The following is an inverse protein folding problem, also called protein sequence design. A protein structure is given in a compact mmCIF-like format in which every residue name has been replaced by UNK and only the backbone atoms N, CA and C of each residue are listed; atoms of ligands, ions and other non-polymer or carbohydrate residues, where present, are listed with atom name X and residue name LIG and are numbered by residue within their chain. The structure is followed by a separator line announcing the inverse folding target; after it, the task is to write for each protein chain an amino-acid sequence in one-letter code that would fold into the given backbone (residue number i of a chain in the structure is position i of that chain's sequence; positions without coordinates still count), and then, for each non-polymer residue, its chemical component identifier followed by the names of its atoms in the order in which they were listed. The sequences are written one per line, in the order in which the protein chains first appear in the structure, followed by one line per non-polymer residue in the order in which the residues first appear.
data_IF_866190792174
#
_entry.id   IF_866190792174
#
_cell.length_a   1.000
_cell.length_b   1.000
_cell.length_c   1.000
_cell.angle_alpha   90.00
_cell.angle_beta   90.00
_cell.angle_gamma   90.00
#
_symmetry.space_group_name_H-M   'P 1'
#
loop_
_entity.id
_entity.type
_entity.pdbx_description
1 polymer ?
#
# COMPACT_ATOMS: atom_id res chain seq x y z
N UNK A 1 9.00 -2.08 14.39
CA UNK A 1 7.70 -3.21 14.44
C UNK A 1 7.47 -3.07 13.07
N UNK A 2 7.46 -4.65 13.07
CA UNK A 2 7.24 -4.78 11.28
C UNK A 2 5.52 -4.70 11.76
N UNK A 3 4.89 -4.88 10.82
CA UNK A 3 3.24 -4.62 10.56
C UNK A 3 2.63 -5.83 11.44
N UNK A 4 3.03 -7.19 11.57
CA UNK A 4 2.59 -7.95 12.63
C UNK A 4 2.67 -7.71 14.23
N UNK A 5 3.97 -6.97 14.76
CA UNK A 5 4.38 -6.57 16.07
C UNK A 5 5.39 -7.95 15.88
N UNK A 6 6.05 -8.73 15.38
CA UNK A 6 6.71 -9.60 16.01
C UNK A 6 8.18 -8.75 15.84
N UNK A 7 8.93 -9.03 16.49
CA UNK A 7 9.92 -8.62 16.27
C UNK A 7 11.13 -10.05 15.97
N UNK A 8 11.69 -9.85 14.70
CA UNK A 8 12.74 -11.58 14.03
C UNK A 8 13.55 -11.80 14.54
N UNK A 9 14.18 -10.77 15.84
CA UNK A 9 14.68 -11.04 16.85
C UNK A 9 14.92 -12.43 17.51
N UNK A 10 13.25 -12.57 17.79
CA UNK A 10 13.21 -13.75 19.01
C UNK A 10 12.81 -14.96 18.37
N UNK A 11 13.06 -15.06 16.85
CA UNK A 11 12.75 -16.51 16.44
C UNK A 11 14.21 -17.20 16.86
N UNK A 12 13.84 -18.52 17.17
CA UNK A 12 12.57 -19.40 16.52
C UNK A 12 11.94 -18.86 18.88
N UNK A 13 10.64 -18.48 18.39
CA UNK A 13 9.99 -18.27 19.80
C UNK A 13 9.33 -19.65 20.21
N UNK A 14 10.02 -20.79 20.71
CA UNK A 14 9.17 -21.92 21.31
C UNK A 14 7.49 -21.53 21.94
N UNK A 15 6.27 -22.32 21.29
CA UNK A 15 5.29 -22.07 22.10
C UNK A 15 5.05 -22.03 23.50
N UNK A 16 5.92 -22.42 24.59
CA UNK A 16 5.96 -22.07 25.88
C UNK A 16 6.23 -20.94 26.22
N UNK A 17 7.38 -19.83 25.54
CA UNK A 17 7.87 -18.74 25.58
C UNK A 17 7.20 -17.92 25.06
N UNK A 18 6.30 -18.05 24.35
CA UNK A 18 5.42 -17.01 23.27
C UNK A 18 3.89 -17.26 24.88
N UNK A 19 3.75 -18.06 25.44
CA UNK A 19 2.41 -18.67 26.35
C UNK A 19 2.99 -17.68 27.75
N UNK A 20 4.43 -18.02 28.26
CA UNK A 20 5.02 -16.91 28.89
C UNK A 20 4.72 -15.73 28.96
N UNK A 21 4.95 -14.77 28.04
CA UNK A 21 5.27 -13.88 27.38
C UNK A 21 3.30 -12.78 27.26
N UNK A 22 2.88 -13.95 26.69
CA UNK A 22 1.17 -13.37 26.75
C UNK A 22 1.20 -13.39 28.33
N UNK A 23 1.27 -14.26 28.94
CA UNK A 23 0.79 -14.31 30.54
C UNK A 23 1.34 -13.25 31.06
N UNK A 24 2.60 -13.27 30.90
CA UNK A 24 3.08 -11.86 32.03
C UNK A 24 2.75 -10.83 31.06
N UNK A 25 2.18 -10.33 30.02
CA UNK A 25 1.53 -9.06 29.50
C UNK A 25 -0.05 -8.86 29.86
N UNK A 26 -0.57 -9.99 30.18
CA UNK A 26 -2.05 -10.02 30.60
C UNK A 26 -2.18 -9.71 32.54
N UNK A 27 -1.04 -10.16 32.91
CA UNK A 27 -0.70 -9.61 34.33
C UNK A 27 -0.22 -8.25 34.96
N UNK A 28 0.44 -8.19 33.61
CA UNK A 28 0.96 -6.22 33.79
C UNK A 28 -0.08 -5.86 33.53
N UNK A 29 -1.43 -6.17 32.45
CA UNK A 29 -2.50 -5.09 32.43
C UNK A 29 -3.32 -4.93 33.40
N UNK A 30 -3.49 -6.38 33.23
CA UNK A 30 -4.61 -6.65 34.78
C UNK A 30 -5.50 -7.18 34.10
N UNK A 31 -5.87 -7.93 32.58
CA UNK A 31 -6.42 -8.52 31.54
C UNK A 31 -6.58 -9.92 32.30
N UNK A 32 -7.93 -10.58 31.70
CA UNK A 32 -7.89 -11.63 32.16
C UNK A 32 -8.01 -12.81 30.73
N UNK A 33 -7.47 -13.62 30.07
CA UNK A 33 -6.73 -14.17 29.26
C UNK A 33 -8.13 -14.62 28.02
N UNK A 34 -8.96 -15.16 28.70
CA UNK A 34 -10.50 -16.13 28.13
C UNK A 34 -10.96 -14.56 28.54
N UNK A 35 -11.32 -13.50 29.33
CA UNK A 35 -12.43 -12.11 28.80
C UNK A 35 -12.16 -11.15 28.49
N UNK A 36 -10.95 -11.35 27.50
CA UNK A 36 -10.40 -10.38 26.40
C UNK A 36 -11.70 -10.05 25.27
N UNK A 37 -12.27 -9.15 25.38
CA UNK A 37 -13.02 -8.57 24.07
C UNK A 37 -12.34 -8.83 22.61
N UNK A 38 -13.37 -9.03 21.64
CA UNK A 38 -12.37 -9.34 20.27
C UNK A 38 -12.02 -7.87 20.19
N UNK A 39 -10.92 -7.82 19.50
CA UNK A 39 -10.50 -6.39 18.83
C UNK A 39 -11.21 -5.63 17.64
N UNK A 40 -11.58 -4.55 18.24
CA UNK A 40 -12.70 -3.51 17.42
C UNK A 40 -11.61 -2.41 16.59
N UNK A 41 -11.73 -2.48 15.45
CA UNK A 41 -10.89 -1.21 14.35
C UNK A 41 -11.16 -0.29 14.62
N UNK A 42 -10.52 1.00 15.51
CA UNK A 42 -10.54 2.09 15.85
C UNK A 42 -10.37 2.99 14.89
N UNK A 43 -10.78 4.12 14.03
CA UNK A 43 -10.32 4.37 13.09
C UNK A 43 -9.61 5.95 13.31
N UNK A 44 -8.55 6.35 12.82
CA UNK A 44 -7.70 7.69 13.20
C UNK A 44 -8.07 8.72 12.69
N UNK A 45 -8.07 10.17 12.91
CA UNK A 45 -8.00 11.15 12.10
C UNK A 45 -8.21 11.21 10.36
N UNK A 46 -7.13 10.06 10.35
CA UNK A 46 -6.76 10.12 8.68
C UNK A 46 -7.89 9.36 7.75
N UNK A 47 -8.58 8.74 8.83
CA UNK A 47 -9.68 7.74 8.10
C UNK A 47 -10.57 9.06 7.20
N UNK A 48 -11.66 9.84 7.87
CA UNK A 48 -12.05 10.92 7.70
C UNK A 48 -11.63 11.56 6.32
N UNK A 49 -9.92 11.73 6.30
CA UNK A 49 -9.10 12.60 5.34
C UNK A 49 -9.48 11.63 4.26
N UNK A 50 -8.72 10.69 4.39
CA UNK A 50 -9.00 9.51 2.91
C UNK A 50 -10.37 9.14 2.49
N UNK A 51 -11.60 9.43 3.33
CA UNK A 51 -13.14 9.10 2.54
C UNK A 51 -13.09 10.56 2.09
N UNK A 52 -12.66 11.87 2.28
CA UNK A 52 -13.08 12.82 1.70
C UNK A 52 -12.31 13.06 0.28
N UNK A 53 -10.91 12.29 0.51
CA UNK A 53 -10.25 12.76 -1.24
C UNK A 53 -10.32 11.45 -1.76
N UNK A 54 -11.20 10.21 -1.26
CA UNK A 54 -11.62 9.33 -2.43
C UNK A 54 -13.41 9.63 -2.62
N UNK A 55 -14.07 10.16 -2.37
CA UNK A 55 -15.21 10.62 -2.96
C UNK A 55 -15.04 11.69 -3.93
N UNK A 56 -14.02 12.63 -3.67
CA UNK A 56 -13.18 14.08 -4.62
C UNK A 56 -13.18 13.41 -6.01
N UNK A 57 -12.10 11.96 -5.88
CA UNK A 57 -11.45 11.10 -6.73
C UNK A 57 -12.63 10.67 -7.55
N UNK A 58 -13.63 10.19 -7.38
CA UNK A 58 -14.84 9.24 -7.65
C UNK A 58 -15.59 10.42 -8.36
N UNK A 59 -15.65 11.14 -7.31
CA UNK A 59 -16.96 12.17 -8.51
C UNK A 59 -15.84 12.50 -9.91
N UNK A 60 -15.15 13.09 -9.56
CA UNK A 60 -13.91 13.47 -10.58
C UNK A 60 -13.80 12.52 -12.12
N UNK A 61 -13.43 11.61 -11.42
CA UNK A 61 -13.21 10.20 -12.13
C UNK A 61 -14.23 9.82 -13.14
N UNK A 62 -15.50 9.91 -12.62
CA UNK A 62 -17.18 9.83 -13.36
C UNK A 62 -17.57 10.92 -14.20
N UNK A 63 -17.00 12.38 -13.83
CA UNK A 63 -16.78 13.51 -14.63
C UNK A 63 -15.88 12.97 -16.10
N UNK A 64 -14.68 12.64 -15.70
CA UNK A 64 -14.17 12.68 -16.71
C UNK A 64 -14.63 11.09 -18.13
N UNK A 65 -15.04 10.45 -17.38
CA UNK A 65 -15.70 9.00 -18.21
C UNK A 65 -16.35 9.64 -19.03
N UNK A 66 -17.45 10.66 -18.53
CA UNK A 66 -18.58 11.24 -19.41
C UNK A 66 -18.30 12.26 -20.49
N UNK A 67 -16.61 13.10 -20.54
CA UNK A 67 -16.63 13.36 -20.98
C UNK A 67 -14.94 13.23 -22.21
N UNK A 68 -16.10 13.86 -23.80
CA UNK A 68 -15.46 13.47 -25.09
C UNK A 68 -14.38 14.02 -25.12
N UNK A 69 -13.84 14.64 -24.61
CA UNK A 69 -12.25 15.51 -24.67
C UNK A 69 -11.65 15.54 -22.83
N UNK A 70 -11.30 14.79 -22.07
CA UNK A 70 -11.26 14.69 -20.79
C UNK A 70 -9.68 15.02 -20.51
N UNK A 71 -9.36 16.46 -19.64
CA UNK A 71 -8.31 16.94 -19.40
C UNK A 71 -6.97 15.67 -18.91
N UNK A 72 -5.70 15.79 -19.45
CA UNK A 72 -4.96 14.78 -18.78
C UNK A 72 -5.37 15.09 -17.42
N UNK A 73 -4.43 13.39 -16.87
CA UNK A 73 -4.53 13.06 -15.69
C UNK A 73 -2.98 11.98 -15.36
N UNK A 74 -2.46 13.26 -14.26
CA UNK A 74 -0.91 13.01 -14.34
C UNK A 74 -1.13 12.33 -12.68
N UNK A 75 -0.65 11.37 -11.80
CA UNK A 75 -0.39 10.57 -11.03
C UNK A 75 0.27 11.51 -9.80
N UNK A 76 0.60 12.79 -9.75
CA UNK A 76 0.71 13.33 -8.87
C UNK A 76 -0.27 13.72 -7.77
N UNK A 77 -1.73 13.91 -8.35
CA UNK A 77 -2.82 14.08 -7.87
C UNK A 77 -2.97 13.42 -6.80
N UNK A 78 -2.46 12.23 -6.86
CA UNK A 78 -2.43 10.68 -5.73
C UNK A 78 -1.90 11.35 -4.27
N UNK A 79 -0.83 12.20 -4.62
CA UNK A 79 0.11 13.45 -3.63
C UNK A 79 -0.29 14.65 -3.06
N UNK A 80 -1.71 14.74 -3.53
CA UNK A 80 -1.84 16.29 -3.71
C UNK A 80 -1.47 17.45 -4.38
N UNK A 81 -0.80 17.26 -5.74
CA UNK A 81 -0.55 17.55 -6.47
C UNK A 81 -1.83 17.95 -7.76
N UNK A 82 -1.54 18.80 -8.43
CA UNK A 82 -2.73 19.20 -9.66
C UNK A 82 -2.84 18.06 -10.62
N UNK A 83 -3.71 17.56 -10.51
CA UNK A 83 -4.12 16.84 -12.00
C UNK A 83 -3.85 16.37 -13.31
N UNK A 84 -3.87 18.08 -13.48
CA UNK A 84 -3.54 18.07 -14.68
C UNK A 84 -2.06 18.97 -15.26
N UNK A 85 -0.95 18.65 -14.04
CA UNK A 85 0.20 19.58 -14.40
C UNK A 85 1.04 18.29 -14.05
N UNK A 86 1.94 17.51 -14.90
CA UNK A 86 3.14 16.40 -14.11
C UNK A 86 3.57 16.95 -12.96
N UNK A 87 3.75 15.89 -12.39
CA UNK A 87 4.38 16.11 -10.66
C UNK A 87 5.69 16.65 -10.82
N UNK A 88 6.54 15.89 -11.53
CA UNK A 88 8.08 16.66 -11.69
C UNK A 88 7.73 18.16 -11.94
N UNK A 89 6.83 19.04 -12.91
CA UNK A 89 6.86 20.21 -13.18
C UNK A 89 6.37 21.41 -11.92
N UNK A 90 5.87 20.06 -10.86
CA UNK A 90 5.05 21.56 -9.64
C UNK A 90 6.35 21.01 -8.61
N UNK A 91 7.02 19.81 -8.29
CA UNK A 91 7.90 19.96 -7.33
C UNK A 91 9.29 18.72 -7.92
N UNK A 92 10.18 19.63 -7.81
CA UNK A 92 11.72 19.35 -8.46
C UNK A 92 12.43 18.43 -7.79
N UNK A 93 11.97 17.47 -5.91
CA UNK A 93 12.27 16.73 -5.52
C UNK A 93 11.31 15.43 -6.34
N UNK A 94 10.28 15.68 -7.55
CA UNK A 94 9.89 14.52 -7.80
C UNK A 94 10.30 14.31 -9.67
N UNK A 95 11.27 13.09 -9.25
CA UNK A 95 11.94 12.89 -10.09
C UNK A 95 11.58 11.45 -11.17
N UNK A 96 10.88 12.11 -12.32
CA UNK A 96 10.66 11.17 -13.16
C UNK A 96 11.72 10.26 -13.39
N UNK A 97 11.45 8.77 -13.04
CA UNK A 97 12.29 8.10 -14.00
C UNK A 97 11.64 7.47 -15.28
N UNK A 98 12.12 7.97 -16.41
CA UNK A 98 12.02 7.85 -18.03
C UNK A 98 11.96 6.48 -18.24
N UNK A 99 11.28 5.58 -19.33
CA UNK A 99 11.58 4.83 -19.67
C UNK A 99 12.80 3.54 -19.90
N UNK A 100 13.10 2.97 -19.47
CA UNK A 100 14.53 2.34 -19.39
C UNK A 100 14.94 2.12 -20.94
N UNK A 101 16.28 2.53 -20.99
CA UNK A 101 17.08 2.26 -22.74
C UNK A 101 16.54 0.74 -22.98
N UNK A 102 17.21 0.51 -24.14
CA UNK A 102 16.92 -0.57 -24.47
C UNK A 102 18.27 -1.40 -23.89
N UNK A 103 19.31 -1.58 -23.64
CA UNK A 103 20.21 -1.77 -22.66
C UNK A 103 19.40 -2.61 -21.47
N UNK A 104 18.77 -1.61 -20.88
CA UNK A 104 17.48 -2.36 -19.65
C UNK A 104 16.61 -3.02 -19.81
N UNK A 105 16.06 -2.91 -20.59
CA UNK A 105 15.12 -3.96 -21.40
C UNK A 105 15.52 -4.78 -21.49
N UNK A 106 16.91 -4.95 -22.14
CA UNK A 106 17.31 -6.91 -22.69
C UNK A 106 18.18 -7.54 -21.39
N UNK A 107 18.64 -6.26 -20.21
CA UNK A 107 18.86 -6.74 -18.74
C UNK A 107 18.71 -5.94 -17.75
N UNK A 108 17.50 -6.01 -16.90
CA UNK A 108 16.63 -5.31 -16.34
C UNK A 108 17.13 -5.63 -14.99
N UNK A 109 17.30 -5.04 -14.15
CA UNK A 109 17.48 -5.14 -12.61
C UNK A 109 16.31 -5.61 -12.19
N UNK A 110 16.79 -6.41 -10.52
CA UNK A 110 15.50 -6.93 -10.30
C UNK A 110 14.47 -6.35 -9.86
N UNK A 111 13.76 -5.35 -9.83
CA UNK A 111 12.76 -4.42 -9.94
C UNK A 111 12.30 -4.56 -11.44
N UNK A 112 12.97 -4.15 -12.95
CA UNK A 112 12.41 -4.55 -13.98
C UNK A 112 12.13 -6.19 -14.41
N UNK A 113 12.63 -6.99 -14.01
CA UNK A 113 12.62 -8.17 -14.12
C UNK A 113 11.04 -8.47 -13.99
N UNK A 114 10.65 -7.56 -13.44
CA UNK A 114 8.77 -7.93 -13.22
C UNK A 114 8.03 -7.48 -15.02
N UNK A 115 8.99 -6.45 -15.69
CA UNK A 115 8.47 -6.24 -16.73
C UNK A 115 8.51 -7.20 -17.87
N UNK A 116 9.18 -8.32 -17.43
CA UNK A 116 9.84 -9.95 -18.55
C UNK A 116 8.50 -11.08 -17.90
N UNK A 117 7.83 -10.71 -16.65
CA UNK A 117 7.12 -11.57 -16.50
C UNK A 117 5.75 -12.04 -17.33
N UNK A 118 6.14 -13.47 -17.90
CA UNK A 118 4.84 -13.91 -18.90
C UNK A 118 4.06 -14.31 -18.15
N UNK A 119 2.44 -13.65 -18.20
CA UNK A 119 1.54 -14.67 -17.62
C UNK A 119 1.20 -16.20 -17.54
N UNK A 120 1.72 -16.87 -17.22
CA UNK A 120 1.84 -18.39 -16.78
C UNK A 120 0.25 -18.77 -17.09
N UNK A 121 -0.25 -18.33 -16.96
CA UNK A 121 -2.10 -18.95 -16.89
C UNK A 121 -2.98 -19.11 -18.10
N UNK A 122 -2.09 -19.56 -18.89
CA UNK A 122 -2.93 -19.87 -19.66
C UNK A 122 -4.09 -21.62 -19.23
N UNK A 123 -5.29 -20.86 -18.69
CA UNK A 123 -6.24 -22.22 -18.65
C UNK A 123 -6.97 -22.56 -19.58
N UNK A 124 -6.11 -23.74 -20.04
CA UNK A 124 -6.55 -23.75 -21.34
C UNK A 124 -7.76 -25.03 -21.67
N UNK A 125 -8.64 -23.46 -22.10
CA UNK A 125 -9.71 -24.27 -22.43
C UNK A 125 -10.14 -25.35 -23.35
N UNK A 126 -11.22 -26.68 -22.44
CA UNK A 126 -11.25 -27.42 -23.15
C UNK A 126 -12.16 -27.54 -24.55
#
# INVERSE_FOLDING_TARGET
YDAVGIRTSELPITPDRMYRMIEARCKQEGLEPLGLSSPALHHSELQGVLEARASEHSTRDAGRASDPDPPDYNNGALFGFDPEIPADEQDERWIVSVTPDSEYIDSPRLAGSAWKHTERRHRGGS
#
